data_IF_561404768470
#
_entry.id   IF_561404768470
#
_cell.length_a   1.000
_cell.length_b   1.000
_cell.length_c   1.000
_cell.angle_alpha   90.00
_cell.angle_beta   90.00
_cell.angle_gamma   90.00
#
_symmetry.space_group_name_H-M   'P 1'
#
loop_
_entity.id
_entity.type
_entity.pdbx_description
1 polymer ?
#
# COMPACT_ATOMS: atom_id res chain seq x y z
N UNK A 1 -26.79 -2.15 1.95
CA UNK A 1 -26.47 -2.72 0.00
C UNK A 1 -25.86 -3.82 0.52
N UNK A 2 -26.97 -4.69 -0.06
CA UNK A 2 -27.03 -6.46 0.05
C UNK A 2 -25.87 -6.46 -1.34
N UNK A 3 -24.77 -7.39 -0.72
CA UNK A 3 -23.89 -7.46 -1.99
C UNK A 3 -24.61 -9.02 -2.71
N UNK A 4 -24.99 -8.82 -4.15
CA UNK A 4 -25.62 -10.09 -4.69
C UNK A 4 -24.72 -10.44 -5.18
N UNK A 5 -24.20 -11.70 -4.63
CA UNK A 5 -23.24 -12.66 -5.74
C UNK A 5 -22.40 -13.93 -4.13
N UNK A 6 -21.87 -14.23 -4.63
CA UNK A 6 -20.90 -15.19 -3.55
C UNK A 6 -19.66 -14.52 -3.90
N UNK A 7 -18.71 -14.27 -3.05
CA UNK A 7 -17.70 -13.75 -2.79
C UNK A 7 -16.39 -14.60 -3.71
N UNK A 8 -15.68 -13.99 -4.08
CA UNK A 8 -15.15 -15.09 -5.63
C UNK A 8 -13.44 -14.65 -5.35
N UNK A 9 -12.60 -12.90 -4.81
CA UNK A 9 -11.47 -12.84 -4.66
C UNK A 9 -11.16 -13.43 -3.28
N UNK A 10 -10.20 -13.98 -3.13
CA UNK A 10 -9.28 -14.80 -2.16
C UNK A 10 -8.13 -13.72 -1.57
N UNK A 11 -7.57 -13.08 -2.31
CA UNK A 11 -6.05 -12.11 -2.23
C UNK A 11 -6.77 -10.63 -2.69
N UNK A 12 -6.54 -9.67 -2.23
CA UNK A 12 -6.11 -8.29 -2.05
C UNK A 12 -5.09 -7.61 -2.37
N UNK A 13 -4.48 -7.04 -3.74
CA UNK A 13 -3.53 -6.23 -4.01
C UNK A 13 -3.50 -4.80 -4.26
N UNK A 14 -3.20 -4.11 -3.39
CA UNK A 14 -3.51 -3.07 -3.18
C UNK A 14 -1.99 -1.87 -3.94
N UNK A 15 -1.99 -1.41 -4.46
CA UNK A 15 -1.29 -0.58 -5.63
C UNK A 15 -1.53 0.71 -5.13
N UNK A 16 -0.52 1.00 -4.30
CA UNK A 16 -1.13 2.48 -3.59
C UNK A 16 -0.09 3.26 -4.09
N UNK A 17 -0.05 4.33 -4.67
CA UNK A 17 0.88 5.59 -5.36
C UNK A 17 0.60 6.57 -4.50
N UNK A 18 1.09 6.78 -3.79
CA UNK A 18 1.52 7.59 -2.76
C UNK A 18 1.48 8.84 -2.88
N UNK A 19 1.04 10.15 -3.09
CA UNK A 19 0.78 11.24 -3.14
C UNK A 19 -0.17 11.65 -5.26
N UNK A 20 -0.55 10.61 -5.17
CA UNK A 20 -1.84 10.41 -6.83
C UNK A 20 -1.17 10.49 -7.82
N UNK A 21 -1.36 10.26 -8.87
CA UNK A 21 -0.89 10.60 -10.44
C UNK A 21 -1.99 11.79 -10.77
N UNK A 22 -1.71 12.48 -11.28
CA UNK A 22 -2.63 13.63 -12.12
C UNK A 22 -3.71 12.47 -12.97
N UNK A 23 -4.92 12.84 -12.10
CA UNK A 23 -6.16 12.17 -13.25
C UNK A 23 -6.42 12.64 -14.62
N UNK A 24 -5.84 14.39 -14.65
CA UNK A 24 -6.62 14.66 -15.57
C UNK A 24 -5.91 14.33 -16.86
N UNK A 25 -3.71 13.71 -16.71
CA UNK A 25 -3.38 13.54 -17.47
C UNK A 25 -3.39 12.02 -17.48
N UNK A 26 -3.81 11.17 -17.18
CA UNK A 26 -3.84 9.74 -17.22
C UNK A 26 -5.93 9.19 -17.24
N UNK A 27 -6.80 9.50 -16.89
CA UNK A 27 -7.66 9.06 -17.15
C UNK A 27 -9.10 9.75 -17.15
N UNK A 28 -9.31 11.51 -16.73
CA UNK A 28 -10.03 11.97 -16.72
C UNK A 28 -10.20 12.61 -18.06
N UNK A 29 -10.42 12.21 -19.18
CA UNK A 29 -10.58 13.41 -20.36
C UNK A 29 -11.26 14.32 -20.70
N UNK A 30 -10.79 15.24 -20.29
CA UNK A 30 -11.38 17.03 -20.71
C UNK A 30 -11.35 17.59 -21.61
N UNK A 31 -11.51 17.40 -23.38
CA UNK A 31 -10.93 18.27 -24.00
C UNK A 31 -11.37 19.58 -24.18
N UNK A 32 -12.55 20.43 -23.31
CA UNK A 32 -12.58 21.68 -23.26
C UNK A 32 -12.20 22.32 -22.53
N UNK A 33 -11.25 21.99 -21.44
CA UNK A 33 -9.89 22.72 -20.53
C UNK A 33 -9.30 23.15 -21.85
N UNK A 34 -8.81 22.75 -22.96
CA UNK A 34 -7.89 23.62 -23.93
C UNK A 34 -8.60 24.71 -24.56
N UNK A 35 -9.70 24.82 -24.40
CA UNK A 35 -10.54 25.68 -24.87
C UNK A 35 -10.35 27.24 -23.43
N UNK A 36 -10.33 26.78 -22.24
CA UNK A 36 -9.90 27.26 -21.17
C UNK A 36 -8.80 27.86 -20.48
N UNK A 37 -8.18 27.28 -21.30
CA UNK A 37 -6.47 27.35 -21.03
C UNK A 37 -6.08 28.78 -20.50
N UNK A 38 -5.46 28.75 -19.39
CA UNK A 38 -4.85 30.24 -18.84
C UNK A 38 -6.39 31.08 -18.92
N UNK A 39 -7.21 30.78 -18.65
CA UNK A 39 -8.51 31.42 -17.94
C UNK A 39 -8.63 31.46 -16.24
N UNK A 40 -9.03 31.72 -16.09
CA UNK A 40 -9.14 32.32 -14.33
C UNK A 40 -10.39 31.05 -13.76
N UNK A 41 -9.83 30.05 -12.87
CA UNK A 41 -11.37 29.13 -12.56
C UNK A 41 -12.36 29.55 -12.29
N UNK A 42 -13.46 29.67 -12.89
CA UNK A 42 -15.22 30.24 -12.56
C UNK A 42 -15.46 30.05 -11.15
N UNK A 43 -15.89 30.84 -10.80
CA UNK A 43 -16.06 30.50 -8.92
C UNK A 43 -17.04 30.12 -8.85
N UNK A 44 -18.02 28.95 -9.64
CA UNK A 44 -18.79 28.08 -9.49
C UNK A 44 -18.53 26.54 -8.94
N UNK A 45 -16.95 26.43 -9.16
CA UNK A 45 -15.97 25.66 -9.16
C UNK A 45 -15.18 25.78 -8.23
N UNK A 46 -14.58 26.97 -7.79
CA UNK A 46 -13.72 27.39 -6.52
C UNK A 46 -14.55 27.83 -5.72
N UNK A 47 -15.91 28.16 -5.36
CA UNK A 47 -16.54 28.34 -4.33
C UNK A 47 -16.56 28.13 -3.27
N UNK A 48 -16.18 28.38 -1.97
CA UNK A 48 -15.95 27.09 -0.99
C UNK A 48 -14.58 25.80 -1.22
N UNK A 49 -13.93 25.95 -1.92
CA UNK A 49 -13.00 24.68 -2.10
C UNK A 49 -12.02 25.56 -1.47
N UNK A 50 -11.60 24.80 -0.21
CA UNK A 50 -10.07 25.09 0.63
C UNK A 50 -8.69 25.53 -0.40
N UNK A 51 -8.29 25.72 -0.37
CA UNK A 51 -7.19 26.24 -0.82
C UNK A 51 -5.34 25.70 0.10
N UNK A 52 -4.21 25.33 -0.65
CA UNK A 52 -3.18 25.15 -0.05
C UNK A 52 -2.89 26.47 0.33
N UNK A 53 -1.62 26.30 1.52
CA UNK A 53 -0.79 27.49 1.66
C UNK A 53 0.03 28.03 0.38
N UNK A 54 0.31 26.83 -0.62
CA UNK A 54 0.76 27.70 -1.77
C UNK A 54 0.11 28.24 -3.03
N UNK A 55 -1.36 27.98 -2.99
CA UNK A 55 -1.84 29.23 -4.07
C UNK A 55 -3.12 29.32 -3.32
N UNK A 56 -2.88 29.72 -1.96
CA UNK A 56 -3.66 31.05 -1.33
C UNK A 56 -2.97 32.46 -1.56
N UNK A 57 -4.51 33.58 -1.95
CA UNK A 57 -3.63 34.78 -2.78
C UNK A 57 -3.09 34.62 -3.71
N UNK A 58 -3.03 33.03 -4.81
CA UNK A 58 -2.51 33.30 -6.08
C UNK A 58 -4.39 32.96 -6.98
N UNK A 59 -4.11 33.62 -8.82
CA UNK A 59 -5.56 33.52 -9.34
C UNK A 59 -4.81 31.69 -9.74
N UNK A 60 -5.97 30.89 -9.64
CA UNK A 60 -6.64 29.73 -10.14
C UNK A 60 -6.43 29.40 -11.65
N UNK A 61 -5.91 29.23 -12.42
CA UNK A 61 -5.90 29.52 -13.94
C UNK A 61 -5.84 28.00 -14.53
N UNK A 62 -6.80 27.37 -14.93
CA UNK A 62 -7.51 26.26 -15.86
C UNK A 62 -5.86 25.84 -16.69
N UNK A 63 -5.85 24.38 -16.41
CA UNK A 63 -4.78 24.11 -17.62
C UNK A 63 -5.05 22.58 -17.64
N UNK A 64 -5.57 22.59 -19.23
CA UNK A 64 -5.25 21.23 -19.62
C UNK A 64 -4.60 19.97 -19.54
N UNK A 65 -4.73 18.80 -20.19
CA UNK A 65 -3.54 17.95 -20.43
C UNK A 65 -2.85 18.33 -21.55
N UNK A 66 -1.49 17.63 -21.47
CA UNK A 66 -0.44 17.59 -22.57
C UNK A 66 -0.82 16.54 -23.18
N UNK A 67 -0.97 15.69 -22.92
CA UNK A 67 -1.10 14.08 -23.43
C UNK A 67 -1.89 13.68 -24.44
N UNK A 68 -2.00 12.85 -25.30
CA UNK A 68 -2.72 12.57 -26.16
C UNK A 68 -3.81 11.55 -25.26
N UNK A 69 -5.01 11.48 -25.65
CA UNK A 69 -6.22 10.41 -24.97
C UNK A 69 -6.46 9.97 -26.09
N UNK A 70 -6.85 8.20 -26.13
CA UNK A 70 -7.93 7.22 -26.92
C UNK A 70 -8.94 6.63 -25.93
N UNK A 71 -9.58 6.09 -26.62
CA UNK A 71 -10.42 5.06 -26.06
C UNK A 71 -9.71 3.84 -26.29
N UNK A 72 -10.06 2.66 -25.29
CA UNK A 72 -9.45 1.70 -25.38
C UNK A 72 -10.18 0.19 -24.38
N UNK A 73 -9.97 -1.04 -24.84
CA UNK A 73 -10.58 -1.87 -24.87
C UNK A 73 -11.80 -1.82 -25.45
N UNK A 74 -13.16 -2.95 -25.21
CA UNK A 74 -14.62 -2.67 -26.04
C UNK A 74 -15.26 -1.83 -25.25
N UNK A 75 -15.23 -1.58 -24.21
CA UNK A 75 -15.94 -0.51 -23.59
C UNK A 75 -15.90 1.03 -23.77
N UNK A 76 -14.55 1.26 -24.37
CA UNK A 76 -14.04 2.56 -25.37
C UNK A 76 -13.69 3.48 -24.21
N UNK A 77 -13.31 3.06 -22.70
CA UNK A 77 -12.56 3.49 -21.71
C UNK A 77 -11.83 4.63 -22.55
N UNK A 78 -11.51 6.11 -21.81
CA UNK A 78 -10.28 7.00 -22.40
C UNK A 78 -9.11 6.98 -21.26
N UNK A 79 -8.05 6.69 -21.81
CA UNK A 79 -7.18 6.29 -21.47
C UNK A 79 -5.70 7.31 -21.82
N UNK A 80 -5.02 7.57 -21.12
CA UNK A 80 -3.63 8.71 -21.55
C UNK A 80 -2.85 7.48 -22.45
N UNK A 81 -1.92 8.28 -23.18
CA UNK A 81 -0.90 7.32 -23.68
C UNK A 81 -0.01 7.15 -22.88
N UNK A 82 0.14 7.81 -21.68
CA UNK A 82 1.09 7.70 -21.09
C UNK A 82 1.27 6.13 -20.17
N UNK A 83 0.01 5.59 -20.29
CA UNK A 83 -0.27 4.08 -19.99
C UNK A 83 -0.43 3.25 -21.05
N UNK A 84 0.68 2.92 -22.01
CA UNK A 84 0.48 1.74 -22.85
C UNK A 84 0.18 0.26 -22.47
N UNK A 85 1.05 -0.29 -21.41
CA UNK A 85 0.62 -1.19 -20.70
C UNK A 85 -0.56 -1.22 -19.86
N UNK A 86 -0.85 -0.65 -19.18
CA UNK A 86 -2.46 -0.36 -18.65
C UNK A 86 -3.65 -0.56 -19.46
N UNK A 87 -3.15 0.48 -21.06
CA UNK A 87 -4.18 0.66 -21.75
C UNK A 87 -4.72 -1.32 -22.48
N UNK A 88 -3.24 -1.75 -22.34
CA UNK A 88 -3.80 -3.39 -22.90
C UNK A 88 -4.69 -4.21 -21.94
N UNK A 89 -4.99 -3.85 -20.67
CA UNK A 89 -5.90 -4.33 -19.94
C UNK A 89 -7.29 -3.62 -19.19
N UNK A 90 -7.41 -2.24 -20.13
CA UNK A 90 -8.46 -2.17 -20.20
C UNK A 90 -10.28 -2.41 -19.76
N UNK A 91 -10.23 -3.77 -20.67
CA UNK A 91 -11.45 -4.04 -20.46
C UNK A 91 -10.73 -5.37 -19.30
N UNK A 92 -10.28 -5.34 -18.66
CA UNK A 92 -10.04 -5.78 -17.06
C UNK A 92 -9.93 -4.89 -15.91
N UNK A 93 -9.93 -3.69 -16.07
CA UNK A 93 -10.40 -2.89 -15.32
C UNK A 93 -11.80 -1.97 -15.02
N UNK A 94 -11.67 -1.88 -13.64
CA UNK A 94 -13.00 -0.79 -13.36
C UNK A 94 -12.38 0.30 -12.82
N UNK A 95 -13.18 1.44 -13.69
CA UNK A 95 -12.89 3.11 -13.22
C UNK A 95 -13.92 3.73 -12.53
N UNK A 96 -13.54 4.39 -11.32
CA UNK A 96 -14.53 4.72 -10.53
C UNK A 96 -13.94 6.20 -10.37
N UNK A 97 -14.26 6.99 -11.29
CA UNK A 97 -14.36 8.59 -11.53
C UNK A 97 -14.81 9.83 -10.37
N UNK A 98 -15.90 8.88 -9.85
CA UNK A 98 -16.35 9.91 -8.22
C UNK A 98 -15.82 9.81 -7.31
N UNK A 99 -14.80 9.30 -6.93
CA UNK A 99 -14.08 9.11 -6.12
C UNK A 99 -13.74 10.92 -5.76
N UNK A 100 -13.91 10.93 -4.33
CA UNK A 100 -13.21 12.26 -3.72
C UNK A 100 -12.93 12.49 -1.96
N UNK A 101 -12.29 13.13 -1.97
CA UNK A 101 -11.97 13.64 -0.48
C UNK A 101 -11.76 15.04 -0.31
N UNK A 102 -12.45 15.41 0.56
CA UNK A 102 -12.23 16.86 1.41
C UNK A 102 -10.48 17.08 2.14
N UNK A 103 -9.91 15.97 1.11
CA UNK A 103 -8.33 16.31 2.19
C UNK A 103 -7.76 17.52 1.35
N UNK A 104 -7.24 18.62 1.31
CA UNK A 104 -6.15 19.41 0.17
C UNK A 104 -4.49 18.66 0.65
N UNK A 105 -4.25 18.18 0.96
CA UNK A 105 -2.81 17.66 1.23
C UNK A 105 -2.78 16.10 0.91
N UNK A 106 -1.87 15.57 0.42
CA UNK A 106 -1.41 14.19 0.53
C UNK A 106 -1.19 13.42 1.84
N UNK A 107 -0.77 14.52 2.90
CA UNK A 107 -1.14 13.24 4.42
C UNK A 107 -2.59 13.26 4.64
N UNK A 108 -2.97 13.99 4.91
CA UNK A 108 -4.58 13.68 5.23
C UNK A 108 -5.33 13.03 4.43
N UNK A 109 -4.95 13.05 3.20
CA UNK A 109 -5.33 12.04 1.84
C UNK A 109 -4.98 11.02 2.06
N UNK A 110 -4.12 10.61 1.75
CA UNK A 110 -3.28 9.26 1.90
C UNK A 110 -4.10 8.86 3.20
N UNK A 111 -4.20 9.24 4.26
CA UNK A 111 -5.06 8.49 5.58
C UNK A 111 -6.07 8.10 5.50
N UNK A 112 -7.14 9.11 4.62
CA UNK A 112 -8.20 8.46 4.27
C UNK A 112 -8.68 7.93 3.59
N UNK A 113 -7.78 7.70 2.17
CA UNK A 113 -7.35 6.36 1.14
C UNK A 113 -7.39 5.28 2.10
N UNK A 114 -6.29 5.08 3.18
CA UNK A 114 -6.02 3.78 3.54
C UNK A 114 -6.58 3.08 4.69
N UNK A 115 -7.70 4.71 5.31
CA UNK A 115 -8.44 4.11 6.45
C UNK A 115 -9.83 4.78 6.54
N UNK A 116 -10.41 5.05 5.56
CA UNK A 116 -11.47 5.64 5.93
C UNK A 116 -11.52 6.94 6.22
N UNK A 117 -10.65 7.77 6.88
CA UNK A 117 -10.75 8.71 8.29
C UNK A 117 -9.55 9.52 7.76
N UNK A 118 -9.71 11.07 7.12
CA UNK A 118 -8.50 11.94 7.26
C UNK A 118 -7.67 12.04 8.41
N UNK A 119 -7.52 12.01 9.68
CA UNK A 119 -7.34 12.04 10.82
C UNK A 119 -7.00 10.19 11.31
N UNK A 120 -5.69 10.08 11.77
CA UNK A 120 -5.25 8.60 12.59
C UNK A 120 -5.80 8.25 13.30
N UNK A 121 -5.69 7.38 13.47
CA UNK A 121 -6.46 6.37 14.79
C UNK A 121 -7.76 5.20 13.87
N UNK A 122 -7.80 5.14 12.64
CA UNK A 122 -8.33 3.62 12.47
C UNK A 122 -8.10 3.13 12.03
N UNK A 123 -8.30 1.45 11.92
CA UNK A 123 -7.84 0.47 10.80
C UNK A 123 -7.12 0.71 9.61
N UNK A 124 -6.20 0.06 8.84
CA UNK A 124 -6.28 0.80 7.57
C UNK A 124 -6.76 -0.64 7.36
N UNK A 125 -7.46 -0.35 5.71
CA UNK A 125 -7.87 -1.74 4.74
C UNK A 125 -7.45 -3.14 4.96
N UNK A 126 -6.10 -3.41 4.92
CA UNK A 126 -5.21 -4.04 5.31
C UNK A 126 -5.79 -5.17 6.37
N UNK A 127 -5.64 -4.02 7.75
CA UNK A 127 -6.31 -4.52 9.23
C UNK A 127 -7.71 -5.32 8.92
N UNK A 128 -8.39 -4.50 8.97
CA UNK A 128 -10.10 -4.66 8.80
C UNK A 128 -9.80 -5.60 7.61
N UNK A 129 -8.96 -6.50 6.35
CA UNK A 129 -9.44 -7.94 6.22
C UNK A 129 -9.04 -8.77 6.64
N UNK A 130 -7.59 -8.40 7.52
CA UNK A 130 -6.98 -9.70 8.32
C UNK A 130 -7.98 -9.78 9.74
N UNK A 131 -8.73 -8.66 10.31
CA UNK A 131 -9.45 -9.30 10.93
C UNK A 131 -10.83 -9.72 10.64
N UNK A 132 -11.58 -9.73 9.71
CA UNK A 132 -12.47 -9.72 9.56
C UNK A 132 -12.48 -11.66 8.80
N UNK A 133 -11.12 -11.71 7.87
CA UNK A 133 -11.01 -12.55 6.65
C UNK A 133 -10.18 -13.61 7.67
N UNK A 134 -9.21 -13.12 8.36
CA UNK A 134 -8.16 -14.20 8.78
C UNK A 134 -7.29 -14.52 7.52
N UNK A 135 -6.19 -15.37 7.64
CA UNK A 135 -5.10 -16.11 6.63
C UNK A 135 -5.56 -17.59 7.02
N UNK A 136 -5.09 -18.21 5.73
CA UNK A 136 -4.76 -19.56 5.79
C UNK A 136 -3.54 -20.35 6.12
N UNK A 137 -2.66 -19.30 5.99
CA UNK A 137 -1.54 -19.37 5.82
C UNK A 137 -1.22 -19.08 7.54
N UNK A 138 -0.12 -20.38 7.84
CA UNK A 138 0.61 -20.30 9.16
C UNK A 138 1.83 -19.42 9.30
N UNK A 139 2.33 -19.43 8.52
CA UNK A 139 4.17 -19.37 8.51
C UNK A 139 4.51 -18.14 7.92
N UNK A 140 3.75 -17.06 7.18
CA UNK A 140 3.68 -15.67 6.65
C UNK A 140 2.04 -15.14 7.17
N UNK A 141 2.65 -13.44 7.32
CA UNK A 141 1.40 -12.45 7.68
C UNK A 141 0.38 -12.10 6.40
N UNK A 142 -0.59 -12.24 7.35
CA UNK A 142 -2.03 -12.24 6.74
C UNK A 142 -1.74 -10.66 5.91
N UNK A 143 -0.92 -9.87 6.13
CA UNK A 143 -0.92 -8.20 5.61
C UNK A 143 0.02 -7.87 5.71
N UNK A 144 0.84 -7.75 4.34
CA UNK A 144 2.04 -7.74 3.96
C UNK A 144 2.03 -6.32 3.39
N UNK A 145 3.36 -5.19 3.73
CA UNK A 145 3.39 -4.18 2.91
C UNK A 145 4.60 -3.96 2.18
N UNK A 146 4.84 -3.65 1.23
CA UNK A 146 6.15 -3.69 0.46
C UNK A 146 6.05 -1.84 0.21
N UNK A 147 6.66 -1.24 0.83
CA UNK A 147 7.34 0.08 0.53
C UNK A 147 8.03 0.25 -0.19
N UNK A 148 7.89 1.10 -1.33
CA UNK A 148 8.93 1.06 -2.59
C UNK A 148 10.02 1.39 -1.47
N UNK A 149 11.09 1.65 -1.80
CA UNK A 149 12.61 2.27 -1.89
C UNK A 149 12.46 3.31 -2.79
N UNK A 150 12.84 4.17 -1.83
CA UNK A 150 13.73 4.92 -3.05
C UNK A 150 15.21 5.22 -3.74
N UNK A 151 14.81 5.03 -5.12
CA UNK A 151 15.99 4.68 -5.82
C UNK A 151 16.89 5.86 -5.96
N UNK A 152 16.60 6.81 -5.93
CA UNK A 152 17.33 8.62 -6.31
C UNK A 152 17.85 8.56 -5.30
N UNK A 153 18.06 8.88 -4.20
CA UNK A 153 18.39 8.98 -2.61
C UNK A 153 18.16 10.79 -2.82
N UNK A 154 17.18 10.84 -3.09
CA UNK A 154 16.65 12.77 -3.11
C UNK A 154 14.93 12.28 -2.64
N UNK A 155 15.17 12.96 -1.42
CA UNK A 155 13.78 12.99 -0.38
C UNK A 155 12.63 13.45 -0.99
N UNK A 156 12.23 13.70 -2.00
CA UNK A 156 11.08 14.65 -2.66
C UNK A 156 9.64 13.14 -2.87
N UNK A 157 9.53 12.57 -1.74
CA UNK A 157 8.42 11.55 -1.62
C UNK A 157 7.85 11.69 -0.96
N UNK A 158 6.64 11.88 -1.03
CA UNK A 158 5.14 11.52 -0.04
C UNK A 158 5.92 10.43 1.22
N UNK A 159 6.17 11.30 2.27
CA UNK A 159 6.26 9.93 3.40
C UNK A 159 5.42 9.44 3.12
N UNK A 160 5.35 8.02 3.46
CA UNK A 160 4.71 6.40 4.00
C UNK A 160 5.02 6.31 5.64
N UNK A 161 3.90 6.35 6.20
CA UNK A 161 4.10 6.58 8.02
C UNK A 161 3.32 5.10 8.05
N UNK A 162 3.45 4.08 9.19
CA UNK A 162 2.92 2.90 9.40
C UNK A 162 1.64 3.06 9.97
N UNK A 163 1.37 4.49 9.81
CA UNK A 163 -0.49 4.91 10.47
C UNK A 163 -0.96 4.00 9.24
N UNK A 164 -0.50 3.94 7.89
CA UNK A 164 -1.21 4.02 6.87
C UNK A 164 -1.71 1.97 6.63
N UNK A 165 -1.01 1.53 7.76
CA UNK A 165 -0.94 -0.49 7.64
C UNK A 165 -1.34 -0.65 8.78
N UNK A 166 -1.78 0.13 10.13
CA UNK A 166 -1.56 0.18 11.28
C UNK A 166 -3.32 -0.70 11.65
N UNK A 167 -3.12 -1.29 12.40
CA UNK A 167 -4.50 -1.98 13.36
C UNK A 167 -5.54 -0.90 14.11
N UNK A 168 -4.44 0.34 14.20
CA UNK A 168 -5.04 1.31 15.39
C UNK A 168 -5.56 0.50 16.32
N UNK A 169 -6.86 0.57 17.21
CA UNK A 169 -7.56 -0.05 18.22
C UNK A 169 -7.98 -1.78 17.84
N UNK A 170 -8.02 -2.11 17.01
CA UNK A 170 -7.76 -3.55 16.02
C UNK A 170 -6.38 -4.35 17.02
N UNK A 171 -6.44 -5.84 17.54
CA UNK A 171 -5.35 -6.22 18.19
C UNK A 171 -4.18 -6.18 17.00
N UNK A 172 -2.99 -6.04 17.83
CA UNK A 172 -1.80 -5.31 17.09
C UNK A 172 -0.95 -6.79 16.06
N UNK A 173 -1.81 -7.81 16.16
CA UNK A 173 -1.71 -8.75 15.49
C UNK A 173 -2.20 -8.74 13.99
N UNK A 174 -3.43 -7.58 13.69
CA UNK A 174 -3.90 -7.19 12.12
C UNK A 174 -3.17 -5.54 11.74
N UNK A 175 -1.88 -5.54 12.43
CA UNK A 175 -0.87 -4.76 11.93
C UNK A 175 -0.48 -5.47 10.28
N UNK A 176 -0.12 -4.38 9.57
CA UNK A 176 0.51 -4.79 8.29
C UNK A 176 2.03 -4.93 8.49
N UNK A 177 2.71 -6.05 7.92
CA UNK A 177 4.08 -6.28 8.45
C UNK A 177 4.77 -5.78 6.91
N UNK A 178 5.74 -4.93 7.51
CA UNK A 178 6.64 -4.28 6.79
C UNK A 178 7.93 -5.31 5.91
N UNK A 179 7.64 -5.17 4.58
CA UNK A 179 8.79 -6.16 4.15
C UNK A 179 9.88 -5.15 3.36
N UNK A 180 10.89 -5.51 3.50
CA UNK A 180 11.57 -4.31 2.77
C UNK A 180 12.90 -5.14 1.87
N UNK A 181 13.35 -4.45 0.59
CA UNK A 181 14.17 -4.87 -0.50
C UNK A 181 15.71 -4.94 -0.02
N UNK A 182 16.64 -4.50 1.28
CA UNK A 182 17.66 -4.25 1.52
C UNK A 182 17.67 -4.66 2.79
N UNK A 183 18.62 -5.40 3.33
CA UNK A 183 19.26 -5.90 4.67
C UNK A 183 18.36 -7.32 4.41
N UNK A 184 17.68 -7.43 5.49
CA UNK A 184 16.64 -8.28 6.11
C UNK A 184 15.31 -8.45 5.58
N UNK A 185 14.97 -9.06 4.77
CA UNK A 185 13.02 -8.56 3.95
C UNK A 185 12.56 -7.96 5.55
N UNK A 186 12.75 -8.76 6.14
CA UNK A 186 11.50 -8.45 7.27
C UNK A 186 12.76 -7.85 8.44
N UNK A 187 12.30 -6.85 9.37
CA UNK A 187 13.39 -6.20 10.57
C UNK A 187 13.48 -7.33 11.26
N UNK A 188 14.89 -7.40 11.91
CA UNK A 188 15.11 -8.42 13.42
C UNK A 188 14.78 -9.95 12.49
N UNK A 189 14.50 -10.27 11.24
CA UNK A 189 14.39 -11.68 10.79
C UNK A 189 15.15 -12.77 11.42
N UNK A 190 16.61 -12.33 11.14
CA UNK A 190 17.99 -12.92 11.20
C UNK A 190 17.92 -12.93 12.73
N UNK A 191 18.81 -14.13 13.10
CA UNK A 191 19.16 -14.22 14.48
C UNK A 191 20.28 -13.60 14.68
N UNK A 192 20.53 -12.86 16.13
CA UNK A 192 21.87 -12.24 16.51
C UNK A 192 23.06 -13.22 16.47
N UNK A 193 24.36 -12.83 16.06
CA UNK A 193 25.41 -13.79 15.89
C UNK A 193 25.79 -14.59 17.42
N UNK A 194 26.03 -15.80 17.20
CA UNK A 194 26.20 -16.85 18.48
C UNK A 194 24.54 -17.26 18.73
N UNK A 195 23.46 -17.24 18.19
CA UNK A 195 22.11 -17.51 18.36
C UNK A 195 21.70 -18.67 17.22
N UNK A 196 21.72 -19.70 16.80
CA UNK A 196 21.35 -20.78 16.55
C UNK A 196 19.43 -21.15 16.61
N UNK A 197 19.27 -21.43 15.58
CA UNK A 197 17.58 -21.85 15.58
C UNK A 197 17.63 -22.57 16.84
N UNK A 198 18.10 -23.45 17.40
CA UNK A 198 17.92 -24.02 18.38
C UNK A 198 17.83 -23.56 19.81
N UNK A 199 18.52 -22.70 20.18
CA UNK A 199 18.98 -21.64 20.71
C UNK A 199 17.94 -20.95 20.66
N UNK A 200 17.38 -19.99 20.21
CA UNK A 200 16.36 -19.13 19.67
C UNK A 200 14.96 -19.72 20.27
N UNK A 201 14.74 -21.31 19.90
CA UNK A 201 13.52 -21.86 20.24
C UNK A 201 13.61 -22.28 21.58
N UNK A 202 14.32 -22.21 22.36
CA UNK A 202 14.46 -22.45 23.62
C UNK A 202 14.15 -20.94 24.32
N UNK A 203 14.34 -20.48 23.66
CA UNK A 203 14.33 -18.59 24.30
C UNK A 203 13.16 -18.04 24.21
N UNK A 204 12.02 -19.18 23.03
CA UNK A 204 10.98 -18.39 22.82
C UNK A 204 10.21 -19.12 24.01
N UNK A 205 10.20 -20.26 23.52
CA UNK A 205 9.82 -21.52 24.34
C UNK A 205 9.28 -20.97 26.19
N UNK A 206 10.62 -20.56 26.64
CA UNK A 206 10.58 -20.03 27.58
C UNK A 206 9.87 -18.49 27.93
N UNK A 207 10.46 -17.85 26.92
CA UNK A 207 9.51 -16.66 27.13
C UNK A 207 7.82 -17.07 26.90
N UNK A 208 7.73 -17.31 26.47
CA UNK A 208 6.12 -17.80 25.95
C UNK A 208 5.42 -18.46 27.37
N UNK A 209 6.21 -19.16 27.85
CA UNK A 209 6.15 -19.74 29.69
C UNK A 209 5.53 -18.70 30.26
N UNK A 210 6.52 -17.79 30.30
CA UNK A 210 6.97 -16.47 31.25
C UNK A 210 5.35 -15.55 31.19
N UNK A 211 5.53 -15.35 29.54
CA UNK A 211 3.81 -14.65 28.78
C UNK A 211 2.56 -15.57 29.40
N UNK A 212 2.76 -17.00 29.49
CA UNK A 212 1.78 -17.14 29.80
C UNK A 212 1.53 -17.33 31.42
N UNK A 213 1.97 -17.24 32.51
CA UNK A 213 1.86 -16.89 33.40
C UNK A 213 1.13 -15.49 33.80
N UNK A 214 2.09 -14.41 33.08
CA UNK A 214 1.68 -12.54 33.22
C UNK A 214 0.24 -12.93 32.74
N UNK A 215 -0.26 -13.59 31.72
CA UNK A 215 -1.66 -13.58 30.91
C UNK A 215 -2.49 -14.22 32.19
N UNK A 216 -1.88 -15.09 33.07
CA UNK A 216 -3.30 -15.81 34.23
C UNK A 216 -3.21 -14.71 35.07
N UNK A 217 -2.51 -13.94 35.62
CA UNK A 217 -2.23 -12.72 36.69
C UNK A 217 -3.16 -11.28 35.98
N UNK A 218 -2.75 -10.86 34.66
CA UNK A 218 -3.27 -9.48 34.52
C UNK A 218 -4.49 -9.72 33.41
N UNK A 219 -4.61 -11.10 33.02
CA UNK A 219 -5.94 -11.15 31.93
C UNK A 219 -5.62 -10.39 30.71
N UNK A 220 -4.73 -9.65 30.12
CA UNK A 220 -4.64 -8.90 29.24
C UNK A 220 -4.63 -9.42 27.77
N UNK A 221 -5.63 -9.24 26.81
CA UNK A 221 -5.60 -10.02 25.93
C UNK A 221 -3.96 -10.05 24.93
N UNK A 222 -3.59 -8.83 24.78
CA UNK A 222 -2.63 -8.42 24.30
C UNK A 222 -1.32 -9.11 24.58
N UNK A 223 -1.19 -9.48 25.48
CA UNK A 223 0.09 -10.61 26.14
C UNK A 223 -0.22 -11.82 24.87
N UNK A 224 -1.21 -12.87 24.59
CA UNK A 224 -2.03 -13.45 23.98
C UNK A 224 -1.22 -13.25 22.06
N UNK A 225 -1.67 -11.72 21.86
CA UNK A 225 -1.06 -11.57 20.63
C UNK A 225 0.43 -11.66 20.93
N UNK A 226 0.80 -10.89 21.74
CA UNK A 226 2.90 -11.25 21.83
C UNK A 226 2.83 -12.55 21.47
N UNK A 227 2.45 -13.26 22.43
CA UNK A 227 3.02 -14.64 21.85
C UNK A 227 2.91 -15.33 20.58
N UNK A 228 1.65 -15.24 20.06
CA UNK A 228 1.74 -15.52 18.32
C UNK A 228 2.24 -14.90 17.64
N UNK A 229 2.86 -13.41 17.75
CA UNK A 229 3.52 -12.46 16.88
C UNK A 229 4.76 -13.02 17.11
N UNK A 230 5.35 -13.82 17.96
CA UNK A 230 6.39 -14.10 18.48
C UNK A 230 7.02 -15.31 17.55
N UNK A 231 5.86 -16.21 17.60
CA UNK A 231 6.08 -17.84 17.12
C UNK A 231 5.98 -17.32 15.43
N UNK A 232 5.47 -16.37 14.88
CA UNK A 232 4.94 -16.14 13.54
C UNK A 232 6.55 -15.87 13.00
N UNK A 233 6.93 -14.27 13.92
CA UNK A 233 8.29 -14.42 13.59
C UNK A 233 9.57 -15.26 13.71
N UNK A 234 9.24 -16.10 14.40
CA UNK A 234 10.14 -17.30 14.51
C UNK A 234 9.63 -18.11 13.21
N UNK A 235 8.88 -18.53 12.30
CA UNK A 235 8.61 -18.94 11.34
C UNK A 235 8.53 -18.19 10.68
N UNK A 236 8.61 -17.23 10.38
CA UNK A 236 8.69 -16.55 8.82
C UNK A 236 10.37 -16.43 8.69
N UNK A 237 11.60 -17.16 9.70
CA UNK A 237 13.08 -17.03 9.70
C UNK A 237 13.43 -18.08 8.35
N UNK A 238 12.07 -18.98 8.09
CA UNK A 238 12.61 -20.20 7.13
C UNK A 238 11.65 -19.50 5.71
N UNK A 239 10.71 -19.05 5.92
CA UNK A 239 9.46 -18.79 4.74
C UNK A 239 10.15 -17.96 4.23
N UNK A 240 10.45 -16.82 4.62
CA UNK A 240 10.29 -15.38 4.25
C UNK A 240 11.89 -15.28 3.07
N UNK A 241 12.97 -15.62 3.63
CA UNK A 241 14.27 -16.11 2.58
C UNK A 241 13.40 -16.74 1.29
N UNK A 242 12.93 -18.09 1.10
CA UNK A 242 12.40 -18.59 0.52
C UNK A 242 11.40 -17.70 -0.58
N UNK A 243 10.77 -17.27 0.09
CA UNK A 243 9.34 -16.00 -0.56
C UNK A 243 10.34 -15.09 -1.49
N UNK A 244 10.86 -14.76 -0.76
CA UNK A 244 12.30 -13.23 -1.62
C UNK A 244 12.95 -13.48 -2.34
N UNK A 245 13.40 -15.03 -2.33
CA UNK A 245 14.35 -15.76 -3.80
C UNK A 245 13.74 -15.54 -5.10
N UNK A 246 13.91 -14.74 -5.82
CA UNK A 246 13.28 -14.24 -7.32
C UNK A 246 14.71 -15.11 -7.83
N UNK A 247 15.51 -15.44 -7.19
CA UNK A 247 16.79 -16.16 -8.24
C UNK A 247 16.25 -17.27 -9.13
N UNK A 248 14.73 -17.77 -8.46
CA UNK A 248 14.49 -19.36 -8.94
C UNK A 248 13.35 -18.49 -10.10
N UNK A 249 12.92 -17.38 -10.45
CA UNK A 249 11.94 -17.21 -11.50
C UNK A 249 12.43 -17.59 -12.47
N UNK A 250 11.61 -17.59 -13.70
CA UNK A 250 11.45 -17.78 -14.93
C UNK A 250 11.94 -16.12 -15.52
N UNK A 251 12.71 -16.50 -16.83
CA UNK A 251 13.37 -15.26 -17.14
C UNK A 251 12.45 -14.35 -17.94
N UNK A 252 11.29 -14.88 -18.20
CA UNK A 252 10.09 -14.19 -18.99
C UNK A 252 9.96 -13.67 -17.74
N UNK A 253 8.95 -14.22 -16.50
CA UNK A 253 8.78 -13.48 -15.64
C UNK A 253 9.43 -12.23 -14.95
N UNK A 254 10.88 -12.57 -15.09
CA UNK A 254 11.59 -11.36 -14.53
C UNK A 254 11.66 -10.27 -15.82
N UNK A 255 11.15 -10.86 -17.17
CA UNK A 255 11.56 -9.86 -18.34
C UNK A 255 10.20 -8.54 -18.09
N UNK A 256 8.92 -8.74 -17.15
CA UNK A 256 8.29 -8.45 -17.57
C UNK A 256 8.41 -6.98 -16.39
N UNK A 257 9.14 -7.12 -15.18
CA UNK A 257 9.87 -6.20 -14.37
C UNK A 257 10.62 -5.33 -14.99
N UNK A 258 11.08 -5.70 -15.94
CA UNK A 258 12.22 -4.36 -17.08
C UNK A 258 13.39 -4.97 -16.45
N UNK A 259 14.63 -4.24 -17.59
CA UNK A 259 15.91 -4.72 -17.21
C UNK A 259 16.82 -4.61 -15.59
N UNK A 260 16.02 -4.11 -14.79
CA UNK A 260 16.61 -3.12 -13.22
C UNK A 260 16.18 -4.62 -12.57
N UNK A 261 15.37 -5.65 -13.13
CA UNK A 261 15.03 -6.23 -11.70
C UNK A 261 15.71 -7.45 -11.00
N UNK A 262 16.80 -7.19 -11.56
CA UNK A 262 18.01 -8.07 -10.58
C UNK A 262 18.92 -6.95 -10.14
N UNK A 263 18.76 -5.86 -10.03
CA UNK A 263 19.66 -4.60 -9.80
C UNK A 263 19.07 -4.65 -7.72
N UNK A 264 19.81 -4.30 -7.11
CA UNK A 264 19.15 -4.40 -5.82
C UNK A 264 18.86 -2.98 -5.43
N UNK A 265 17.56 -2.81 -4.87
CA UNK A 265 17.42 -1.46 -4.91
C UNK A 265 16.42 -0.59 -5.82
N UNK A 266 16.62 -0.97 -6.54
CA UNK A 266 15.98 -0.17 -7.97
C UNK A 266 14.25 -0.84 -8.17
N UNK A 267 13.33 0.31 -8.33
CA UNK A 267 12.41 -0.12 -8.23
C UNK A 267 11.34 -1.38 -8.86
N UNK A 268 12.54 -1.92 -9.73
CA UNK A 268 11.76 -2.88 -10.81
C UNK A 268 11.92 -4.46 -9.49
N UNK A 269 13.33 -4.53 -8.87
CA UNK A 269 13.51 -5.38 -7.98
C UNK A 269 12.58 -5.03 -6.56
N UNK A 270 12.29 -3.57 -6.42
CA UNK A 270 10.85 -3.59 -4.98
C UNK A 270 9.39 -4.16 -5.60
#
# INVERSE_FOLDING_TARGET
YRIEGKPKAKRVIFLFMAGAPSQVDLFDYKPDLHKLFKTELPKSISKGQRVTAMTRGRKQLVAPTMFKFGQKGKNGVWMSELLPHLSASADDLCFIHSFNTNAINHDPGKTSFCTGAEIPGRPSMGAWLSYGLGTLNKDLPDFVVMPSAFWSGRVNVQALYARLWSSAFLPSQHQGTSFQTVGDPVLFLSNPKGIDGKVRRRMLDSLAELNRKHLAEIKDPEIQTTIAQQEMAFRMQSSVPELTDISKEPKEVLAMYGPEVNKTGSYARN
#
